data_IF_179942891217
#
_entry.id   IF_179942891217
#
_cell.length_a   1.000
_cell.length_b   1.000
_cell.length_c   1.000
_cell.angle_alpha   90.00
_cell.angle_beta   90.00
_cell.angle_gamma   90.00
#
_symmetry.space_group_name_H-M   'P 1'
#
loop_
_entity.id
_entity.type
_entity.pdbx_description
1 polymer ?
#
# COMPACT_ATOMS: atom_id res chain seq x y z
N UNK A 1 8.83 -1.47 -53.08
CA UNK A 1 8.70 -3.05 -52.56
C UNK A 1 8.45 -2.64 -50.96
N UNK A 2 7.55 -3.32 -50.56
CA UNK A 2 7.22 -3.58 -48.95
C UNK A 2 7.54 -4.39 -48.33
N UNK A 3 8.50 -4.57 -47.18
CA UNK A 3 9.29 -5.42 -46.07
C UNK A 3 8.07 -4.92 -45.49
N UNK A 4 7.14 -5.88 -44.88
CA UNK A 4 6.28 -6.61 -43.99
C UNK A 4 7.24 -6.86 -43.15
N UNK A 5 7.73 -6.44 -42.45
CA UNK A 5 8.26 -6.89 -40.78
C UNK A 5 7.13 -7.03 -40.22
N UNK A 6 6.75 -8.21 -40.03
CA UNK A 6 5.91 -9.18 -39.50
C UNK A 6 5.71 -9.13 -37.36
N UNK A 7 4.53 -8.37 -37.55
CA UNK A 7 4.37 -8.10 -36.13
C UNK A 7 5.03 -8.77 -34.88
N UNK A 8 4.91 -9.74 -34.66
CA UNK A 8 4.93 -11.08 -33.88
C UNK A 8 7.00 -10.88 -33.55
N UNK A 9 7.65 -10.67 -34.47
CA UNK A 9 8.85 -10.60 -34.14
C UNK A 9 9.26 -9.79 -33.26
N UNK A 10 8.80 -7.86 -33.49
CA UNK A 10 8.64 -7.16 -32.70
C UNK A 10 8.32 -7.35 -30.84
N UNK A 11 6.94 -8.28 -30.71
CA UNK A 11 6.54 -9.34 -29.36
C UNK A 11 7.55 -9.25 -28.75
N UNK A 12 8.25 -11.01 -30.07
CA UNK A 12 9.07 -11.81 -29.39
C UNK A 12 10.09 -10.91 -28.84
N UNK A 13 10.82 -9.98 -29.24
CA UNK A 13 12.04 -9.57 -29.30
C UNK A 13 11.90 -8.97 -27.55
N UNK A 14 10.59 -8.53 -27.27
CA UNK A 14 10.40 -7.41 -26.04
C UNK A 14 10.36 -8.67 -24.91
N UNK A 15 10.04 -9.70 -25.10
CA UNK A 15 9.74 -11.06 -23.75
C UNK A 15 11.01 -12.19 -23.95
N UNK A 16 11.84 -11.59 -24.19
CA UNK A 16 13.40 -12.49 -24.14
C UNK A 16 13.99 -12.03 -23.11
N UNK A 17 13.95 -10.91 -22.75
CA UNK A 17 15.17 -10.27 -22.08
C UNK A 17 14.37 -10.03 -20.52
N UNK A 18 13.74 -10.25 -20.07
CA UNK A 18 13.19 -9.72 -18.41
C UNK A 18 12.11 -10.80 -18.00
N UNK A 19 12.09 -11.85 -18.13
CA UNK A 19 11.43 -12.91 -17.13
C UNK A 19 12.15 -13.92 -16.81
N UNK A 20 13.04 -14.32 -15.66
CA UNK A 20 13.66 -15.72 -14.84
C UNK A 20 12.71 -16.79 -14.73
N UNK A 21 11.39 -16.96 -15.13
CA UNK A 21 10.27 -18.13 -15.01
C UNK A 21 9.90 -18.95 -16.20
N UNK A 22 10.52 -20.12 -16.17
CA UNK A 22 10.13 -20.84 -17.45
C UNK A 22 8.39 -20.72 -17.73
N UNK A 23 7.55 -20.81 -17.24
CA UNK A 23 6.40 -20.38 -17.49
C UNK A 23 6.21 -18.58 -18.04
N UNK A 24 7.46 -17.75 -18.09
CA UNK A 24 7.28 -16.78 -18.79
C UNK A 24 7.24 -16.98 -20.59
N UNK A 25 8.23 -18.72 -20.39
CA UNK A 25 8.48 -18.60 -22.06
C UNK A 25 7.47 -18.72 -22.75
N UNK A 26 6.35 -19.37 -22.50
CA UNK A 26 5.09 -19.81 -23.10
C UNK A 26 3.70 -18.71 -23.00
N UNK A 27 4.19 -17.87 -22.47
CA UNK A 27 3.33 -16.36 -22.15
C UNK A 27 2.70 -15.70 -23.94
N UNK A 28 3.39 -15.98 -24.68
CA UNK A 28 2.88 -15.54 -26.12
C UNK A 28 1.31 -16.78 -26.29
N UNK A 29 2.03 -17.86 -25.95
CA UNK A 29 0.77 -18.92 -26.51
C UNK A 29 -0.26 -18.57 -25.52
N UNK A 30 0.10 -18.36 -24.51
CA UNK A 30 -1.35 -18.18 -23.39
C UNK A 30 -1.88 -17.18 -23.85
N UNK A 31 -1.18 -16.27 -24.00
CA UNK A 31 -1.94 -14.31 -24.14
C UNK A 31 -3.10 -14.54 -25.85
N UNK A 32 -2.57 -15.79 -26.52
CA UNK A 32 -3.51 -15.96 -27.54
C UNK A 32 -4.79 -16.27 -26.87
N UNK A 33 -4.70 -17.54 -26.11
CA UNK A 33 -6.23 -17.78 -25.42
C UNK A 33 -6.54 -17.13 -23.99
N UNK A 34 -6.07 -16.13 -23.72
CA UNK A 34 -6.31 -15.20 -22.14
C UNK A 34 -5.14 -13.84 -22.64
N UNK A 35 -6.11 -12.62 -23.59
CA UNK A 35 -5.74 -11.65 -23.90
C UNK A 35 -5.29 -11.19 -22.23
N UNK A 36 -4.33 -10.82 -22.01
CA UNK A 36 -3.66 -9.84 -20.78
C UNK A 36 -3.20 -11.21 -19.88
N UNK A 37 -2.98 -12.27 -19.76
CA UNK A 37 -2.62 -12.78 -18.69
C UNK A 37 -1.35 -13.01 -18.79
N UNK A 38 -0.61 -12.40 -17.42
CA UNK A 38 1.21 -12.49 -17.17
C UNK A 38 1.59 -13.39 -15.84
N UNK A 39 2.29 -14.04 -15.79
CA UNK A 39 2.64 -14.66 -14.73
C UNK A 39 2.93 -13.82 -13.73
N UNK A 40 2.76 -14.65 -12.14
CA UNK A 40 2.99 -13.31 -11.18
C UNK A 40 1.95 -12.51 -10.53
N UNK A 41 0.77 -11.73 -11.97
CA UNK A 41 -0.34 -11.18 -11.81
C UNK A 41 -1.65 -11.79 -11.44
N UNK A 42 -2.27 -10.90 -10.63
CA UNK A 42 -4.15 -11.36 -10.82
C UNK A 42 -4.75 -10.01 -11.05
N UNK A 43 -6.11 -10.68 -11.90
CA UNK A 43 -6.50 -9.55 -12.07
C UNK A 43 -7.08 -8.78 -10.79
N UNK A 44 -7.55 -7.64 -10.60
CA UNK A 44 -8.51 -7.01 -9.57
C UNK A 44 -9.68 -5.80 -10.14
N UNK A 45 -10.70 -5.54 -9.73
CA UNK A 45 -11.41 -4.74 -10.11
C UNK A 45 -11.53 -3.26 -9.38
N UNK A 46 -11.81 -2.11 -10.02
CA UNK A 46 -11.58 -0.98 -8.94
C UNK A 46 -12.78 -1.11 -8.38
N UNK A 47 -13.40 -1.13 -7.11
CA UNK A 47 -14.44 -1.27 -6.45
C UNK A 47 -15.35 0.58 -6.05
N UNK A 48 -14.13 0.69 -5.60
CA UNK A 48 -14.12 2.47 -4.65
C UNK A 48 -13.31 3.12 -5.65
N UNK A 49 -13.06 4.32 -5.74
CA UNK A 49 -12.24 5.61 -5.81
C UNK A 49 -12.50 6.81 -5.35
N UNK A 50 -11.62 7.36 -3.90
CA UNK A 50 -12.00 8.50 -3.34
C UNK A 50 -10.86 9.13 -3.27
N UNK A 51 -10.86 10.57 -3.76
CA UNK A 51 -9.98 11.36 -3.34
C UNK A 51 -9.60 11.70 -1.61
N UNK A 52 -9.12 11.81 -1.06
CA UNK A 52 -9.05 11.81 0.14
C UNK A 52 -8.68 13.57 0.54
N UNK A 53 -7.86 14.07 0.14
CA UNK A 53 -7.14 15.31 -0.17
C UNK A 53 -6.43 15.88 -1.33
N UNK A 54 -5.88 17.03 -1.28
CA UNK A 54 -5.09 17.42 -2.29
C UNK A 54 -4.52 16.38 -3.05
N UNK A 55 -3.28 15.71 -2.12
CA UNK A 55 -2.11 14.97 -1.98
C UNK A 55 -2.89 13.15 -2.17
N UNK A 56 -3.39 12.99 -2.01
CA UNK A 56 -4.09 11.27 -1.19
C UNK A 56 -5.31 10.85 -2.19
N UNK A 57 -4.99 9.57 -2.33
CA UNK A 57 -5.99 8.81 -3.67
C UNK A 57 -6.30 7.82 -2.49
N UNK A 58 -7.29 7.14 -2.43
CA UNK A 58 -7.71 5.45 -1.75
C UNK A 58 -8.33 5.29 -2.93
N UNK A 59 -8.16 3.84 -3.20
CA UNK A 59 -7.96 2.79 -4.23
C UNK A 59 -8.54 1.83 -3.55
N UNK A 60 -9.79 1.57 -3.31
CA UNK A 60 -10.96 0.04 -3.31
C UNK A 60 -10.32 -1.27 -4.31
N UNK A 61 -10.08 -2.10 -3.97
CA UNK A 61 -9.59 -2.82 -4.85
C UNK A 61 -10.23 -4.64 -4.92
N UNK A 62 -10.67 -5.21 -5.93
CA UNK A 62 -11.54 -6.62 -5.04
C UNK A 62 -10.14 -7.55 -6.40
N UNK A 63 -9.52 -8.02 -5.69
CA UNK A 63 -9.07 -9.12 -6.10
C UNK A 63 -9.96 -10.56 -6.56
N UNK A 64 -9.35 -10.81 -7.79
CA UNK A 64 -9.30 -12.25 -8.51
C UNK A 64 -9.87 -13.18 -7.45
N UNK A 65 -10.34 -14.31 -7.25
CA UNK A 65 -10.23 -14.86 -6.44
C UNK A 65 -9.23 -16.03 -6.40
N UNK A 66 -8.54 -16.26 -7.42
CA UNK A 66 -6.91 -16.63 -7.42
C UNK A 66 -5.68 -15.88 -6.04
N UNK A 67 -6.39 -15.19 -6.17
CA UNK A 67 -4.79 -13.90 -5.59
C UNK A 67 -4.89 -14.60 -4.05
N UNK A 68 -3.49 -14.95 -3.69
CA UNK A 68 -3.61 -15.96 -2.47
C UNK A 68 -4.23 -15.45 -1.04
N UNK A 69 -4.13 -13.82 -1.01
CA UNK A 69 -4.24 -12.83 0.08
C UNK A 69 -2.77 -12.01 0.26
N UNK A 70 -3.20 -11.45 1.78
CA UNK A 70 -1.82 -11.08 2.08
C UNK A 70 -2.03 -11.23 3.68
N UNK A 71 -0.69 -11.11 4.06
CA UNK A 71 -0.40 -10.62 5.49
C UNK A 71 -0.61 -8.71 5.73
N UNK A 72 -0.93 -8.63 7.39
CA UNK A 72 -0.73 -7.46 7.13
C UNK A 72 0.34 -6.70 7.36
N UNK A 73 0.30 -5.69 6.52
CA UNK A 73 1.92 -4.86 6.60
C UNK A 73 2.71 -5.29 5.66
N UNK A 74 1.89 -5.84 4.46
CA UNK A 74 2.62 -6.16 2.71
C UNK A 74 1.89 -5.18 2.56
N UNK A 75 3.41 -5.18 1.01
CA UNK A 75 2.52 -4.55 -0.48
C UNK A 75 2.75 -5.01 -1.53
N UNK A 76 1.72 -4.61 -2.69
CA UNK A 76 1.60 -5.51 -4.23
C UNK A 76 2.18 -3.97 -4.92
N UNK A 77 2.48 -5.17 -6.25
CA UNK A 77 2.64 -3.72 -7.35
C UNK A 77 1.24 -3.75 -8.12
N UNK A 78 1.13 -3.19 -8.31
CA UNK A 78 -0.27 -2.12 -8.90
C UNK A 78 0.52 -2.03 -10.68
N UNK A 79 -0.47 -2.52 -11.47
CA UNK A 79 0.33 -2.86 -12.68
C UNK A 79 -1.32 -1.96 -13.72
N UNK A 80 -1.10 -1.09 -14.57
CA UNK A 80 -1.80 -0.70 -15.63
C UNK A 80 -0.94 -0.06 -16.35
N UNK A 81 -1.91 0.29 -17.64
CA UNK A 81 -1.43 0.59 -19.07
C UNK A 81 -1.53 1.71 -18.95
N UNK A 82 -0.49 3.03 -19.20
CA UNK A 82 0.17 4.04 -19.27
C UNK A 82 0.48 4.63 -20.67
N UNK A 83 0.24 5.05 -21.73
CA UNK A 83 -0.10 5.57 -23.16
C UNK A 83 0.76 4.35 -23.36
N UNK A 84 -0.54 2.52 -23.63
CA UNK A 84 -0.12 1.90 -24.47
C UNK A 84 1.26 0.95 -23.89
N UNK A 85 2.25 1.06 -22.56
CA UNK A 85 2.68 0.57 -21.91
C UNK A 85 2.52 0.47 -20.45
N UNK A 86 3.09 -0.84 -20.37
CA UNK A 86 2.50 -1.35 -18.69
C UNK A 86 3.57 -0.87 -18.19
N UNK A 87 3.20 0.23 -17.25
CA UNK A 87 3.74 0.35 -15.40
C UNK A 87 3.40 -0.20 -14.35
N UNK A 88 4.44 -0.29 -13.31
CA UNK A 88 3.93 -0.83 -12.19
C UNK A 88 4.66 0.27 -11.34
N UNK A 89 3.88 -0.15 -10.22
CA UNK A 89 3.89 0.80 -8.49
C UNK A 89 4.05 -0.24 -7.32
N UNK A 90 4.47 -0.11 -6.72
CA UNK A 90 4.66 -0.39 -5.12
C UNK A 90 3.98 0.08 -3.99
N UNK A 91 2.60 -0.25 -3.84
CA UNK A 91 2.01 0.12 -2.51
C UNK A 91 1.22 -0.83 -1.46
N UNK A 92 1.59 -0.31 0.04
CA UNK A 92 1.08 -1.17 1.06
C UNK A 92 -0.20 -1.42 1.05
N UNK A 93 -0.90 -2.27 0.86
CA UNK A 93 -2.04 -2.97 1.27
C UNK A 93 -2.48 -1.93 3.05
N UNK A 94 -3.11 -0.60 2.69
CA UNK A 94 -3.23 0.10 3.69
C UNK A 94 -4.89 -0.20 4.63
N UNK A 95 -5.74 -1.52 4.13
CA UNK A 95 -6.83 -1.95 4.96
C UNK A 95 -6.52 -3.43 5.60
N UNK A 96 -7.29 -3.32 6.92
CA UNK A 96 -7.61 -4.49 7.66
C UNK A 96 -7.34 -5.89 7.19
N UNK A 97 -7.23 -6.62 7.79
CA UNK A 97 -6.77 -8.24 6.89
C UNK A 97 -8.72 -8.72 7.08
N UNK A 98 -9.73 -7.93 8.06
CA UNK A 98 -10.94 -8.42 8.47
C UNK A 98 -11.63 -7.43 7.31
N UNK A 99 -11.32 -6.69 6.26
CA UNK A 99 -11.79 -6.05 5.19
C UNK A 99 -11.81 -7.12 4.37
N UNK A 100 -10.48 -7.80 3.69
CA UNK A 100 -10.31 -8.71 3.20
C UNK A 100 -10.66 -9.78 3.28
N UNK A 101 -11.27 -10.39 4.65
CA UNK A 101 -11.50 -11.72 4.84
C UNK A 101 -13.43 -11.55 4.87
N UNK A 102 -13.98 -10.96 4.57
CA UNK A 102 -15.33 -10.60 5.32
C UNK A 102 -15.47 -10.18 3.63
N UNK A 103 -14.88 -9.23 2.61
CA UNK A 103 -15.40 -8.75 1.37
C UNK A 103 -14.56 -9.19 0.41
N UNK A 104 -13.57 -9.46 0.75
CA UNK A 104 -12.74 -10.08 -0.62
C UNK A 104 -11.97 -8.90 -0.95
N UNK A 105 -11.90 -7.80 -0.49
CA UNK A 105 -11.12 -6.14 -0.96
C UNK A 105 -10.05 -5.91 0.20
N UNK A 106 -9.32 -5.14 -0.64
CA UNK A 106 -8.10 -4.54 -0.37
C UNK A 106 -8.17 -2.96 -0.36
N UNK A 107 -7.47 -2.18 0.30
CA UNK A 107 -7.13 -0.85 -0.09
C UNK A 107 -5.64 -0.42 0.08
N UNK A 108 -5.79 0.71 -1.35
CA UNK A 108 -4.29 1.44 -0.87
C UNK A 108 -4.41 2.66 -0.84
N UNK A 109 -4.03 3.44 -0.27
CA UNK A 109 -4.07 4.84 0.32
C UNK A 109 -2.75 5.43 -0.53
N UNK A 110 -2.77 5.94 -1.43
CA UNK A 110 -1.48 6.56 -2.48
C UNK A 110 -1.36 7.93 -2.39
N UNK A 111 -0.20 8.13 -1.78
CA UNK A 111 0.02 9.81 -1.93
C UNK A 111 0.46 10.26 -3.73
N UNK A 112 -0.30 11.17 -4.14
CA UNK A 112 0.10 11.28 -5.46
C UNK A 112 1.20 12.28 -5.81
N UNK A 113 2.00 11.79 -6.54
CA UNK A 113 2.93 12.64 -7.07
C UNK A 113 2.52 13.51 -8.17
N UNK A 114 2.43 15.01 -8.59
CA UNK A 114 1.99 15.43 -9.83
C UNK A 114 3.47 15.79 -10.93
N UNK A 115 4.54 15.57 -10.67
CA UNK A 115 5.61 15.23 -11.64
C UNK A 115 5.60 13.98 -12.17
N UNK A 116 4.95 13.10 -11.29
CA UNK A 116 5.00 11.31 -11.96
C UNK A 116 4.13 11.28 -13.08
N UNK A 117 3.99 9.78 -13.48
CA UNK A 117 2.98 9.83 -14.51
C UNK A 117 1.36 8.51 -14.37
N UNK A 118 2.47 7.84 -12.79
CA UNK A 118 1.38 6.71 -12.75
C UNK A 118 0.17 7.31 -11.69
N UNK A 119 0.85 7.85 -10.69
CA UNK A 119 -0.23 7.97 -9.82
C UNK A 119 -1.17 9.41 -10.44
N UNK A 120 -0.80 9.79 -11.35
CA UNK A 120 -1.84 11.28 -11.94
C UNK A 120 -2.64 10.26 -12.45
N UNK A 121 -2.12 9.25 -13.08
CA UNK A 121 -3.28 8.31 -14.46
C UNK A 121 -3.93 7.92 -13.36
N UNK A 122 -3.76 7.20 -12.39
CA UNK A 122 -4.56 6.61 -11.22
C UNK A 122 -5.38 7.50 -10.71
N UNK A 123 -5.59 9.13 -10.41
CA UNK A 123 -6.52 9.98 -10.39
C UNK A 123 -7.35 10.39 -11.19
N UNK A 124 -6.78 10.60 -12.75
CA UNK A 124 -7.52 11.52 -13.87
C UNK A 124 -8.27 10.20 -14.58
N UNK A 125 -7.86 8.73 -15.02
CA UNK A 125 -7.93 8.09 -15.73
C UNK A 125 -9.19 6.72 -15.31
N UNK A 126 -8.80 6.22 -14.29
CA UNK A 126 -9.23 5.11 -13.57
C UNK A 126 -10.45 5.37 -12.67
N UNK A 127 -11.16 4.31 -12.67
CA UNK A 127 -12.49 4.58 -12.10
C UNK A 127 -13.25 3.80 -11.49
N UNK A 128 -14.38 3.28 -10.88
CA UNK A 128 -14.62 2.09 -10.44
C UNK A 128 -15.31 1.34 -11.79
N UNK A 129 -15.18 0.14 -11.37
CA UNK A 129 -15.30 -1.08 -12.11
C UNK A 129 -14.08 -1.46 -13.29
N UNK A 130 -13.23 -0.21 -13.18
CA UNK A 130 -12.14 -0.87 -14.27
C UNK A 130 -11.17 -1.86 -14.07
N UNK A 131 -10.67 -2.88 -14.51
CA UNK A 131 -9.73 -3.73 -14.86
C UNK A 131 -7.97 -3.61 -14.20
N UNK A 132 -7.37 -3.65 -13.05
CA UNK A 132 -6.10 -3.38 -13.06
C UNK A 132 -5.55 -5.10 -12.93
N UNK A 133 -4.35 -5.39 -12.85
CA UNK A 133 -4.09 -5.76 -12.46
C UNK A 133 -2.53 -6.07 -11.04
N UNK A 134 -2.08 -6.91 -10.15
CA UNK A 134 -1.90 -6.76 -8.90
C UNK A 134 -0.28 -7.81 -8.72
N UNK A 135 0.53 -7.88 -8.08
CA UNK A 135 1.26 -8.72 -8.08
C UNK A 135 0.32 -10.18 -6.56
N UNK A 136 1.39 -10.59 -6.65
CA UNK A 136 1.14 -11.63 -4.94
C UNK A 136 1.79 -10.41 -3.93
N UNK A 137 1.13 -10.23 -2.51
CA UNK A 137 1.57 -9.20 -1.46
C UNK A 137 2.76 -9.74 -1.01
N UNK A 138 3.98 -8.94 -0.98
CA UNK A 138 5.16 -9.07 -0.24
C UNK A 138 5.42 -8.37 0.79
N UNK A 139 6.71 -8.79 1.70
CA UNK A 139 6.94 -7.94 2.55
C UNK A 139 6.91 -8.69 4.12
N UNK A 140 7.15 -8.16 5.06
CA UNK A 140 7.58 -8.60 5.93
C UNK A 140 7.48 -7.42 7.18
N UNK A 141 6.91 -6.22 7.12
CA UNK A 141 6.67 -5.35 7.82
C UNK A 141 5.13 -5.65 8.54
N UNK A 142 5.76 -6.39 9.85
CA UNK A 142 4.94 -6.28 10.36
C UNK A 142 5.45 -6.54 12.21
N UNK A 143 5.18 -6.43 13.35
CA UNK A 143 5.77 -6.70 14.71
C UNK A 143 5.54 -8.42 15.18
N UNK A 144 6.82 -8.93 14.97
CA UNK A 144 7.17 -10.46 15.31
C UNK A 144 7.10 -10.11 16.70
N UNK A 145 7.21 -9.51 17.69
CA UNK A 145 7.44 -9.63 19.32
C UNK A 145 5.85 -9.54 19.69
N UNK A 146 5.35 -10.92 20.04
CA UNK A 146 4.18 -10.60 20.87
C UNK A 146 3.89 -10.05 22.43
N UNK A 147 4.95 -10.14 23.05
CA UNK A 147 4.60 -9.30 24.58
C UNK A 147 5.65 -8.18 24.66
N UNK A 148 6.28 -7.21 23.62
CA UNK A 148 6.94 -6.18 24.12
C UNK A 148 5.65 -5.18 23.68
N UNK A 149 6.34 -3.93 24.45
CA UNK A 149 5.57 -2.41 23.84
C UNK A 149 5.99 -1.82 22.87
N UNK A 150 4.91 -1.59 22.00
CA UNK A 150 5.09 -1.07 20.61
C UNK A 150 5.22 0.12 20.22
N UNK A 151 6.11 0.91 19.41
CA UNK A 151 6.60 1.98 19.34
C UNK A 151 6.17 1.86 17.74
N UNK A 152 5.41 2.80 17.28
CA UNK A 152 5.09 3.18 16.02
C UNK A 152 5.29 4.62 15.52
N UNK A 153 6.21 4.97 14.68
CA UNK A 153 6.45 6.09 14.13
C UNK A 153 6.32 6.33 12.46
N UNK A 154 5.13 6.99 12.25
CA UNK A 154 4.53 7.39 11.05
C UNK A 154 4.55 8.83 10.50
N UNK A 155 5.43 8.94 9.42
CA UNK A 155 5.03 10.07 8.65
C UNK A 155 4.19 10.38 7.17
N UNK A 156 3.34 11.05 7.39
CA UNK A 156 2.18 10.91 5.93
C UNK A 156 1.69 9.67 5.67
N UNK A 157 2.20 9.16 3.99
CA UNK A 157 1.59 8.07 3.99
C UNK A 157 2.09 7.04 4.18
N UNK A 158 3.65 6.95 5.47
CA UNK A 158 3.73 5.83 5.90
C UNK A 158 2.99 5.20 7.10
N UNK A 159 2.14 5.97 7.07
CA UNK A 159 1.06 5.50 8.22
C UNK A 159 0.52 4.19 7.80
N UNK A 160 0.45 3.82 6.40
CA UNK A 160 -0.64 2.77 6.00
C UNK A 160 -0.27 1.54 6.58
N UNK A 161 1.12 1.08 6.34
CA UNK A 161 1.59 -0.58 6.97
C UNK A 161 0.90 -0.33 8.04
N UNK A 162 0.96 0.59 9.29
CA UNK A 162 0.12 0.12 10.36
C UNK A 162 -1.18 -0.02 10.63
N UNK A 163 -1.82 1.07 9.39
CA UNK A 163 -3.57 0.40 9.43
C UNK A 163 -3.89 -0.47 9.32
N UNK A 164 -2.92 -1.14 7.89
CA UNK A 164 -3.33 -2.56 7.75
C UNK A 164 -2.99 -3.68 9.07
N UNK A 165 -2.12 -3.41 10.01
CA UNK A 165 -2.14 -4.40 11.26
C UNK A 165 -2.43 -3.86 12.83
N UNK A 166 -2.79 -2.15 13.20
CA UNK A 166 -3.40 -2.00 14.29
C UNK A 166 -4.46 -2.42 15.09
N UNK A 167 -5.40 -2.85 14.29
CA UNK A 167 -6.37 -3.66 14.35
C UNK A 167 -6.36 -4.80 15.16
N UNK A 168 -5.40 -5.40 14.76
CA UNK A 168 -4.47 -7.01 15.88
C UNK A 168 -4.06 -6.48 16.82
N UNK A 169 -2.80 -5.26 16.93
CA UNK A 169 -1.57 -5.19 17.46
C UNK A 169 -3.01 -4.05 18.81
N UNK A 170 -3.70 -3.70 19.45
CA UNK A 170 -4.40 -3.21 19.92
C UNK A 170 -5.70 -4.17 20.69
N UNK A 171 -5.34 -5.12 20.15
CA UNK A 171 -6.43 -6.80 20.62
C UNK A 171 -5.53 -7.40 21.85
N UNK A 172 -4.15 -7.25 21.56
CA UNK A 172 -3.42 -7.48 23.04
C UNK A 172 -3.53 -6.59 23.61
N UNK A 173 -2.61 -7.48 25.36
CA UNK A 173 -2.43 -6.70 26.33
C UNK A 173 -1.41 -5.95 26.46
N UNK A 174 -0.38 -5.64 25.59
CA UNK A 174 1.01 -5.26 25.35
C UNK A 174 0.57 -3.59 24.91
N UNK A 175 1.69 -2.74 25.66
CA UNK A 175 0.94 -1.02 25.08
C UNK A 175 1.82 -0.84 23.47
N UNK A 176 0.50 -0.42 23.46
CA UNK A 176 0.65 0.26 21.78
C UNK A 176 1.27 1.91 21.97
N UNK A 177 1.68 2.47 21.61
CA UNK A 177 2.35 4.03 21.23
C UNK A 177 2.44 4.11 19.37
N UNK A 178 1.45 4.80 18.90
CA UNK A 178 1.85 5.79 17.48
C UNK A 178 1.57 7.06 17.52
N UNK A 179 2.54 7.34 17.04
CA UNK A 179 3.24 8.90 16.65
C UNK A 179 2.86 9.01 15.51
N UNK A 180 2.14 9.73 15.03
CA UNK A 180 1.82 10.18 13.26
C UNK A 180 1.98 11.60 13.11
N UNK A 181 2.92 11.60 12.42
CA UNK A 181 3.51 13.05 12.30
C UNK A 181 2.94 13.39 10.26
N UNK A 182 2.18 14.82 10.60
CA UNK A 182 1.54 15.22 9.14
C UNK A 182 1.70 16.39 9.11
N UNK A 183 1.51 17.79 8.38
CA UNK A 183 1.95 19.04 8.42
C UNK A 183 0.31 19.66 8.96
N UNK A 184 -0.95 19.21 9.02
CA UNK A 184 -1.73 19.94 9.63
C UNK A 184 -2.81 18.67 10.04
N UNK A 185 -3.85 18.54 10.72
CA UNK A 185 -4.87 18.13 11.05
C UNK A 185 -5.45 17.14 10.15
N UNK A 186 -5.59 17.55 9.01
CA UNK A 186 -6.10 17.31 8.02
C UNK A 186 -5.28 16.65 6.83
N UNK A 187 -4.11 16.60 7.31
CA UNK A 187 -3.09 15.66 6.80
C UNK A 187 -2.91 14.30 7.60
N UNK A 188 -3.57 14.02 8.70
CA UNK A 188 -3.41 13.32 9.22
C UNK A 188 -4.17 11.78 9.24
N UNK A 189 -4.01 11.21 7.97
CA UNK A 189 -4.70 9.78 7.29
C UNK A 189 -5.44 9.03 8.37
N UNK A 190 -6.23 8.32 8.36
CA UNK A 190 -6.75 7.33 9.42
C UNK A 190 -7.14 7.83 10.74
N UNK A 191 -7.06 9.43 10.82
CA UNK A 191 -6.65 10.16 12.58
C UNK A 191 -8.08 9.53 13.25
N UNK A 192 -9.63 9.72 12.40
CA UNK A 192 -10.86 9.44 12.93
C UNK A 192 -10.77 7.52 13.86
N UNK A 193 -10.25 6.53 12.97
CA UNK A 193 -9.96 4.82 13.04
C UNK A 193 -8.85 5.07 13.95
N UNK A 194 -8.24 5.69 14.27
CA UNK A 194 -6.56 5.73 15.63
C UNK A 194 -7.54 6.31 16.60
N UNK A 195 -7.96 7.63 16.52
CA UNK A 195 -8.59 8.18 17.54
C UNK A 195 -9.54 7.25 18.08
N UNK A 196 -10.85 6.76 18.03
CA UNK A 196 -11.99 6.01 17.99
C UNK A 196 -10.93 4.53 18.56
N UNK A 197 -10.08 3.53 18.00
CA UNK A 197 -9.55 2.51 18.99
C UNK A 197 -8.60 3.25 20.35
N UNK A 198 -8.05 4.20 20.56
CA UNK A 198 -7.17 4.53 21.42
C UNK A 198 -8.43 5.18 22.63
N UNK A 199 -9.55 5.53 22.28
CA UNK A 199 -10.81 5.36 23.02
C UNK A 199 -11.45 3.83 23.83
N UNK A 200 -10.80 3.08 22.46
CA UNK A 200 -11.63 1.49 22.88
C UNK A 200 -10.61 1.05 24.01
N UNK A 201 -9.45 1.02 23.41
CA UNK A 201 -7.94 0.05 24.18
C UNK A 201 -7.37 1.12 25.00
N UNK A 202 -7.41 1.02 26.27
CA UNK A 202 -6.56 1.69 26.96
C UNK A 202 -5.18 1.79 27.08
N UNK A 203 -4.67 0.88 26.48
CA UNK A 203 -3.02 0.38 25.97
C UNK A 203 -3.11 0.43 24.79
N UNK A 204 -3.69 1.43 23.98
CA UNK A 204 -3.30 2.04 22.63
C UNK A 204 -3.32 3.53 22.68
N UNK A 205 -2.03 4.45 22.31
CA UNK A 205 -1.98 5.35 22.85
C UNK A 205 -2.01 6.64 21.34
N UNK A 206 -2.43 7.10 20.48
CA UNK A 206 -2.61 7.90 19.33
C UNK A 206 -1.81 9.04 19.72
N UNK A 207 -0.78 9.43 18.88
CA UNK A 207 -0.77 11.19 19.24
C UNK A 207 -0.26 11.21 17.97
N UNK A 208 -1.26 11.87 17.64
CA UNK A 208 -1.01 12.83 16.27
C UNK A 208 -0.14 14.41 16.45
N UNK A 209 0.44 14.42 15.71
CA UNK A 209 1.79 15.17 15.79
C UNK A 209 1.59 16.53 14.18
N UNK A 210 1.59 18.11 14.28
CA UNK A 210 1.60 18.62 13.41
C UNK A 210 2.90 19.07 13.17
N UNK A 211 3.75 19.19 11.99
CA UNK A 211 4.92 19.09 11.72
C UNK A 211 4.58 20.85 11.42
N UNK A 212 3.90 21.51 11.35
CA UNK A 212 3.83 22.53 11.50
C UNK A 212 4.07 23.80 12.50
N UNK A 213 3.49 23.12 13.28
CA UNK A 213 3.44 23.52 14.67
C UNK A 213 4.64 23.16 15.72
N UNK A 214 4.63 21.95 15.43
CA UNK A 214 5.60 21.21 16.32
C UNK A 214 6.81 21.34 15.78
N UNK A 215 7.43 20.87 14.64
CA UNK A 215 8.33 20.99 13.97
C UNK A 215 8.40 19.37 13.57
N UNK A 216 9.44 18.40 12.68
CA UNK A 216 9.82 17.09 12.74
C UNK A 216 10.12 16.32 13.85
N UNK A 217 9.99 14.82 14.00
CA UNK A 217 10.49 13.93 14.81
C UNK A 217 11.70 14.56 15.36
N UNK A 218 11.56 14.64 16.37
CA UNK A 218 12.75 14.92 17.56
C UNK A 218 13.44 14.79 18.92
N UNK A 219 14.60 14.63 18.99
CA UNK A 219 15.15 13.57 20.56
C UNK A 219 14.56 14.24 21.79
N UNK A 220 13.73 15.62 21.73
CA UNK A 220 12.65 16.49 22.80
C UNK A 220 11.94 16.12 22.48
N UNK A 221 11.17 15.60 21.48
CA UNK A 221 9.67 15.60 21.03
C UNK A 221 9.51 13.80 21.27
N UNK A 222 10.70 13.31 21.43
CA UNK A 222 10.71 11.64 21.80
C UNK A 222 10.78 11.72 23.37
N UNK A 223 11.35 12.01 24.16
CA UNK A 223 11.48 12.30 25.64
C UNK A 223 10.12 13.33 26.62
N UNK A 224 9.54 14.16 25.47
CA UNK A 224 8.29 14.82 26.17
C UNK A 224 7.07 13.61 26.34
N UNK A 225 7.64 12.84 25.29
CA UNK A 225 6.06 12.70 24.47
C UNK A 225 5.85 10.77 25.62
N UNK A 226 7.13 10.10 25.76
CA UNK A 226 7.52 8.90 25.93
C UNK A 226 8.24 8.33 27.11
N UNK A 227 7.89 7.55 27.62
CA UNK A 227 8.36 7.16 28.51
C UNK A 227 9.22 5.97 28.07
N UNK A 228 10.64 5.35 29.34
CA UNK A 228 11.82 4.53 28.59
C UNK A 228 11.07 3.41 28.43
N UNK A 229 9.54 2.82 28.64
CA UNK A 229 9.17 1.47 28.99
C UNK A 229 8.45 1.32 27.76
N UNK A 230 8.61 2.57 26.64
CA UNK A 230 7.36 2.60 25.63
C UNK A 230 8.11 2.23 24.15
N UNK A 231 9.29 2.04 24.04
CA UNK A 231 10.16 1.52 22.93
C UNK A 231 10.70 0.38 22.74
N UNK A 232 10.36 -1.07 23.76
CA UNK A 232 11.05 -1.79 23.17
C UNK A 232 11.39 -2.60 21.58
N UNK A 233 10.57 -2.58 21.04
CA UNK A 233 10.46 -2.90 19.56
C UNK A 233 9.70 -1.37 19.03
N UNK A 234 10.71 -1.01 18.22
CA UNK A 234 10.37 0.34 17.41
C UNK A 234 10.00 0.15 16.18
N UNK A 235 9.21 0.50 14.80
CA UNK A 235 8.80 0.52 13.87
C UNK A 235 8.69 2.31 13.35
N UNK A 236 9.30 2.37 12.04
CA UNK A 236 9.08 3.66 11.45
C UNK A 236 9.09 3.49 10.11
N UNK A 237 8.12 3.92 9.73
CA UNK A 237 7.56 4.02 8.30
C UNK A 237 7.17 5.56 7.36
N UNK A 238 7.73 6.16 6.23
CA UNK A 238 7.56 7.57 6.02
C UNK A 238 8.63 8.15 5.37
N UNK A 239 8.67 9.43 4.82
CA UNK A 239 9.29 9.80 3.62
C UNK A 239 10.41 10.54 4.43
N UNK A 240 11.44 10.71 4.17
CA UNK A 240 12.79 11.31 4.34
C UNK A 240 12.76 12.53 4.41
N UNK A 241 12.14 13.38 3.99
CA UNK A 241 11.97 14.57 3.38
C UNK A 241 12.05 15.69 4.21
#
# INVERSE_FOLDING_TARGET
MNTTLNPLKRFVNASLFNNTSAIGWLAPVIQLRRPGWQPGLFRCYVTSKQVINQHVLQLSLKPSAKWPGFKPGQHIELNTLIDGRQQSRTFTISSSLSLWQKEGEIELTIRCHQDGRFTPHLLSAVSSGDRLYISEAKGDFYPETENSPLLLIAGGTGITPFASFIDQQVKRDTPVTLLHFAPTSDDHLFSQHFTKLSQQHPHFRYLPMSTQKQGYLSREMLRQNLSESDSDHVMVCGLMD
#
